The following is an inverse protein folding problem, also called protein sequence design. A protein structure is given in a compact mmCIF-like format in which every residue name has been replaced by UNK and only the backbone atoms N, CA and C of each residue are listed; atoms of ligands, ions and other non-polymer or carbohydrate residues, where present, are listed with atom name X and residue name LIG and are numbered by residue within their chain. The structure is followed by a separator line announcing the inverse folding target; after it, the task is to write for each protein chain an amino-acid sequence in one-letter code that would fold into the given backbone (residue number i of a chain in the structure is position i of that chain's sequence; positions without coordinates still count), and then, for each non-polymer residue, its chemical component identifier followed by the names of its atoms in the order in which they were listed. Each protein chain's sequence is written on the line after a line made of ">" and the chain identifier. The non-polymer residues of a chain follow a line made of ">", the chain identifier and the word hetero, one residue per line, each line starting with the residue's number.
data_IF_232513401789
#
_entry.id   IF_232513401789
#
_cell.length_a   1.000
_cell.length_b   1.000
_cell.length_c   1.000
_cell.angle_alpha   90.00
_cell.angle_beta   90.00
_cell.angle_gamma   90.00
#
_symmetry.space_group_name_H-M   'P 1'
#
loop_
_entity.id
_entity.type
_entity.pdbx_description
1 polymer ?
#
# COMPACT_ATOMS: atom_id res chain seq x y z
N UNK A 1 -29.51 16.93 0.77
CA UNK A 1 -28.81 16.61 2.07
C UNK A 1 -27.09 16.01 1.53
N UNK A 2 -27.08 15.44 0.19
CA UNK A 2 -26.01 15.52 -0.59
C UNK A 2 -25.05 16.48 -1.16
N UNK A 3 -25.60 17.74 -0.42
CA UNK A 3 -25.16 18.96 -1.49
C UNK A 3 -23.88 19.87 0.11
N UNK A 4 -23.62 18.99 0.65
CA UNK A 4 -22.63 19.75 1.14
C UNK A 4 -21.11 18.93 1.99
N UNK A 5 -21.21 17.66 0.55
CA UNK A 5 -20.29 16.76 0.79
C UNK A 5 -19.21 16.96 -0.48
N UNK A 6 -19.50 17.87 -1.33
CA UNK A 6 -18.75 18.28 -2.71
C UNK A 6 -17.91 19.40 -2.95
N UNK A 7 -18.38 20.22 -1.83
CA UNK A 7 -17.62 21.46 -2.20
C UNK A 7 -16.35 21.57 -1.29
N UNK A 8 -15.66 20.85 -1.45
CA UNK A 8 -14.18 21.58 -1.73
C UNK A 8 -13.42 20.30 -2.26
N UNK A 9 -12.53 20.66 -3.01
CA UNK A 9 -11.74 19.48 -3.44
C UNK A 9 -10.51 19.33 -2.39
N UNK A 10 -10.81 18.80 -1.24
CA UNK A 10 -10.29 18.61 -0.11
C UNK A 10 -9.27 18.00 0.11
N UNK A 11 -7.82 17.94 0.43
CA UNK A 11 -7.18 16.94 0.18
C UNK A 11 -7.29 16.37 1.76
N UNK A 12 -7.91 16.96 3.09
CA UNK A 12 -8.46 16.67 3.98
C UNK A 12 -9.39 16.74 4.36
N UNK A 13 -10.55 15.88 5.11
CA UNK A 13 -12.03 16.05 5.49
C UNK A 13 -12.61 14.78 5.29
N UNK A 14 -13.43 14.83 4.13
CA UNK A 14 -14.03 13.70 3.94
C UNK A 14 -14.38 13.59 2.43
N UNK A 15 -14.04 12.28 1.85
CA UNK A 15 -13.98 11.58 0.38
C UNK A 15 -14.70 10.84 0.43
N UNK A 16 -14.36 10.10 -0.73
CA UNK A 16 -15.06 8.81 -1.10
C UNK A 16 -14.11 7.72 -1.50
N UNK A 17 -14.01 6.57 -1.69
CA UNK A 17 -13.13 5.35 -1.70
C UNK A 17 -12.86 5.63 -3.26
N UNK A 18 -11.57 5.38 -3.34
CA UNK A 18 -10.58 5.03 -4.78
C UNK A 18 -11.80 4.55 -5.57
N UNK A 19 -11.99 3.23 -5.27
CA UNK A 19 -13.00 2.11 -6.19
C UNK A 19 -14.16 2.70 -6.24
N UNK A 20 -14.81 3.68 -5.39
CA UNK A 20 -16.18 4.17 -5.44
C UNK A 20 -16.02 4.50 -6.52
N UNK A 21 -15.10 5.60 -6.65
CA UNK A 21 -15.00 6.47 -8.27
C UNK A 21 -15.25 6.42 -9.18
N UNK A 22 -14.70 4.93 -9.02
CA UNK A 22 -14.52 3.94 -10.50
C UNK A 22 -15.92 3.64 -10.71
N UNK A 23 -16.45 3.07 -9.42
CA UNK A 23 -18.58 2.35 -9.73
C UNK A 23 -19.30 3.42 -9.76
N UNK A 24 -19.37 4.68 -9.26
CA UNK A 24 -20.36 5.71 -9.20
C UNK A 24 -21.76 4.69 -8.62
N UNK A 25 -21.80 3.21 -8.25
CA UNK A 25 -22.97 2.42 -8.14
C UNK A 25 -23.15 3.02 -6.30
N UNK A 26 -24.18 3.57 -5.83
CA UNK A 26 -24.95 4.49 -5.09
C UNK A 26 -24.75 3.71 -3.63
N UNK A 27 -25.29 2.47 -3.92
CA UNK A 27 -25.28 0.90 -3.32
C UNK A 27 -24.39 1.06 -2.09
N UNK A 28 -22.71 1.31 -2.84
CA UNK A 28 -21.68 0.92 -2.26
C UNK A 28 -20.93 2.27 -1.85
N UNK A 29 -21.45 3.25 -1.74
CA UNK A 29 -21.19 4.43 -1.34
C UNK A 29 -20.84 4.70 -0.44
N UNK A 30 -19.28 5.07 0.30
CA UNK A 30 -18.34 4.83 2.22
C UNK A 30 -18.65 6.09 1.88
N UNK A 31 -18.56 6.83 3.01
CA UNK A 31 -17.54 8.36 3.49
C UNK A 31 -16.66 8.05 4.24
N UNK A 32 -15.43 8.41 3.89
CA UNK A 32 -13.90 8.41 4.14
C UNK A 32 -13.48 9.30 4.85
N UNK A 33 -13.10 9.35 5.91
CA UNK A 33 -11.98 10.42 6.77
C UNK A 33 -11.01 10.75 6.34
N UNK A 34 -10.38 11.68 6.27
CA UNK A 34 -9.06 12.15 6.08
C UNK A 34 -8.86 13.25 6.96
N UNK A 35 -7.18 13.31 7.65
CA UNK A 35 -6.33 13.82 8.05
C UNK A 35 -5.49 14.59 7.83
N UNK A 36 -5.24 15.72 8.06
CA UNK A 36 -4.10 16.57 7.18
C UNK A 36 -2.84 15.70 7.80
N UNK A 37 -2.09 15.32 6.93
CA UNK A 37 -1.03 14.80 7.01
C UNK A 37 0.18 15.86 8.13
N UNK A 38 1.47 15.87 8.46
CA UNK A 38 2.26 16.64 8.94
C UNK A 38 3.39 16.42 7.80
N UNK A 39 3.83 17.47 7.26
CA UNK A 39 4.92 17.26 5.88
C UNK A 39 5.81 16.67 6.60
N UNK A 40 6.67 16.05 6.09
CA UNK A 40 8.12 15.85 5.98
C UNK A 40 9.08 17.53 6.32
N UNK A 41 9.58 17.65 7.63
CA UNK A 41 10.74 18.81 7.71
C UNK A 41 11.93 18.74 7.94
N UNK A 42 12.22 17.58 8.79
CA UNK A 42 13.36 17.34 9.03
C UNK A 42 14.41 16.64 8.14
N UNK A 43 15.41 16.70 8.79
CA UNK A 43 17.09 16.31 7.64
C UNK A 43 16.78 14.82 7.68
N UNK A 44 17.29 14.21 6.69
CA UNK A 44 17.78 12.69 6.85
C UNK A 44 19.07 12.31 7.96
N UNK A 45 19.65 13.40 8.07
CA UNK A 45 20.82 13.49 9.22
C UNK A 45 20.64 13.33 10.49
N UNK A 46 19.21 13.92 10.93
CA UNK A 46 18.48 14.07 11.67
C UNK A 46 17.70 12.49 12.79
N UNK A 47 17.52 12.15 11.36
CA UNK A 47 16.37 10.87 11.81
C UNK A 47 17.02 9.65 11.78
N UNK A 48 16.20 8.70 12.89
CA UNK A 48 17.36 7.00 12.86
C UNK A 48 16.70 6.38 12.32
N UNK A 49 15.44 6.61 11.86
CA UNK A 49 14.53 5.85 10.65
C UNK A 49 14.08 6.42 9.11
N UNK A 50 14.35 5.40 8.38
CA UNK A 50 14.06 6.08 7.12
C UNK A 50 12.67 5.27 6.48
N UNK A 51 11.89 5.76 6.01
CA UNK A 51 10.55 4.85 5.30
C UNK A 51 10.50 5.03 4.14
N UNK A 52 10.57 4.33 3.33
CA UNK A 52 9.76 3.76 1.78
C UNK A 52 8.93 3.15 1.59
N UNK A 53 7.66 3.75 1.00
CA UNK A 53 6.67 2.92 1.14
C UNK A 53 5.77 3.26 0.13
N UNK A 54 4.81 2.89 -0.87
CA UNK A 54 3.76 3.02 -1.42
C UNK A 54 2.82 3.98 -0.87
N UNK A 55 1.39 3.56 -1.65
CA UNK A 55 0.35 4.74 -1.11
C UNK A 55 -0.32 4.54 0.30
N UNK A 56 0.00 2.63 0.69
CA UNK A 56 -0.33 2.39 2.16
C UNK A 56 0.81 3.36 3.29
N UNK A 57 1.68 3.93 2.85
CA UNK A 57 2.42 4.94 4.37
C UNK A 57 2.10 6.20 3.81
N UNK A 58 1.88 6.71 2.39
CA UNK A 58 1.67 7.63 2.05
C UNK A 58 0.17 8.40 2.22
N UNK A 59 -0.60 7.47 1.77
CA UNK A 59 -2.36 8.20 2.23
C UNK A 59 -2.63 8.58 3.80
N UNK A 60 -3.17 9.72 3.39
CA UNK A 60 -3.59 10.46 4.59
C UNK A 60 -5.29 9.49 4.91
N UNK A 61 -5.64 8.71 4.35
CA UNK A 61 -6.76 7.89 4.60
C UNK A 61 -7.20 7.41 6.51
N UNK A 62 -8.46 8.00 7.25
CA UNK A 62 -8.38 7.70 8.37
C UNK A 62 -7.85 8.28 9.16
N UNK A 63 -6.66 7.96 9.57
CA UNK A 63 -5.84 8.73 10.47
C UNK A 63 -4.60 9.57 9.41
N UNK A 64 -3.46 10.09 10.12
CA UNK A 64 -2.29 10.91 9.73
C UNK A 64 -1.62 10.04 8.56
N UNK A 65 -0.35 10.50 8.14
CA UNK A 65 0.48 9.84 7.14
C UNK A 65 0.79 8.36 8.30
N UNK A 66 0.93 6.88 7.31
CA UNK A 66 1.57 6.24 8.17
C UNK A 66 3.46 6.71 9.19
N UNK A 67 4.16 7.24 8.19
CA UNK A 67 5.34 7.73 8.77
C UNK A 67 5.00 8.84 10.55
N UNK A 68 4.11 9.61 10.29
CA UNK A 68 3.74 10.70 11.37
C UNK A 68 2.70 10.32 12.67
N UNK A 69 1.82 8.62 12.50
CA UNK A 69 1.49 7.94 13.69
C UNK A 69 2.60 7.07 14.03
N UNK A 70 3.34 6.66 13.42
CA UNK A 70 5.04 5.91 13.92
C UNK A 70 5.71 6.90 15.06
N UNK A 71 5.75 7.93 14.42
CA UNK A 71 6.62 8.74 15.11
C UNK A 71 6.14 9.05 16.79
N UNK A 72 4.73 9.66 16.37
CA UNK A 72 3.81 9.52 17.42
C UNK A 72 4.23 8.09 18.00
N UNK A 73 4.30 7.05 17.66
CA UNK A 73 4.17 5.50 18.76
C UNK A 73 5.26 5.57 19.60
N UNK A 74 6.57 5.53 18.20
CA UNK A 74 7.87 4.89 19.02
C UNK A 74 9.01 6.66 19.77
N UNK A 75 7.95 7.43 19.51
CA UNK A 75 8.67 9.16 19.77
C UNK A 75 10.29 9.53 19.92
N UNK A 76 10.11 9.28 18.41
CA UNK A 76 11.64 9.11 17.36
C UNK A 76 10.93 9.79 16.22
N UNK A 77 12.37 10.38 15.64
CA UNK A 77 11.79 10.89 14.25
C UNK A 77 12.31 10.24 13.29
N UNK A 78 11.62 9.92 11.85
CA UNK A 78 11.47 9.23 11.10
C UNK A 78 11.11 10.16 9.98
N UNK A 79 12.51 9.93 8.90
CA UNK A 79 12.47 10.47 7.66
C UNK A 79 11.68 9.88 6.58
N UNK A 80 10.67 10.58 6.29
CA UNK A 80 9.38 9.95 5.05
C UNK A 80 9.81 10.67 3.93
N UNK A 81 10.26 8.98 3.14
CA UNK A 81 10.87 9.63 1.66
C UNK A 81 9.53 9.59 0.40
N UNK A 82 9.02 10.65 0.18
CA UNK A 82 7.48 10.77 -0.26
C UNK A 82 7.63 9.75 -1.47
N UNK A 83 6.74 9.00 -1.85
CA UNK A 83 6.52 7.91 -3.32
C UNK A 83 6.15 8.71 -3.71
N UNK A 84 5.25 9.88 -3.79
CA UNK A 84 4.51 10.35 -5.19
C UNK A 84 5.47 11.43 -6.48
N UNK A 85 7.10 10.91 -5.89
CA UNK A 85 7.81 12.35 -7.15
C UNK A 85 9.35 11.66 -7.48
N UNK A 86 9.54 10.47 -6.38
CA UNK A 86 10.52 9.98 -5.89
C UNK A 86 11.03 8.60 -6.43
N UNK A 87 12.36 8.64 -7.04
CA UNK A 87 13.12 7.74 -7.51
C UNK A 87 13.32 6.56 -6.37
N UNK A 88 13.59 6.76 -5.26
CA UNK A 88 13.63 5.94 -3.98
C UNK A 88 12.49 4.63 -4.18
N UNK A 89 11.48 4.91 -4.01
CA UNK A 89 10.46 3.88 -4.29
C UNK A 89 10.79 2.46 -5.29
N UNK A 90 11.47 3.22 -6.38
CA UNK A 90 11.50 2.00 -7.37
C UNK A 90 12.91 1.28 -7.50
N UNK A 91 14.09 2.12 -6.72
CA UNK A 91 15.22 1.63 -6.60
C UNK A 91 16.10 1.81 -5.45
N UNK A 92 15.06 1.68 -4.26
CA UNK A 92 15.68 1.57 -2.59
C UNK A 92 17.65 1.39 -2.22
N UNK A 93 17.67 0.71 -3.13
CA UNK A 93 19.01 0.26 -3.42
C UNK A 93 19.80 1.48 -3.74
N UNK A 94 20.17 1.90 -5.05
CA UNK A 94 20.60 2.97 -5.52
C UNK A 94 20.18 4.47 -4.75
N UNK A 95 19.14 4.87 -4.25
CA UNK A 95 18.98 6.00 -3.65
C UNK A 95 19.81 6.04 -2.16
N UNK A 96 19.69 4.87 -1.21
CA UNK A 96 20.45 4.63 -0.39
C UNK A 96 21.76 4.90 -0.46
N UNK A 97 22.41 3.89 -1.86
CA UNK A 97 23.71 4.19 -1.98
C UNK A 97 24.58 5.54 -2.27
N UNK A 98 23.81 6.04 -2.99
CA UNK A 98 24.01 7.82 -2.76
C UNK A 98 23.90 8.48 -2.25
N UNK A 99 23.13 7.99 -0.86
CA UNK A 99 22.86 8.90 -0.09
C UNK A 99 24.64 9.35 0.60
N UNK A 100 25.19 10.74 1.62
CA UNK A 100 25.75 11.22 1.89
C UNK A 100 26.58 9.94 3.43
N UNK A 101 27.72 9.77 3.26
CA UNK A 101 28.09 9.03 4.62
C UNK A 101 27.62 9.11 5.76
N UNK A 102 26.97 10.73 6.01
CA UNK A 102 26.27 10.69 7.58
C UNK A 102 25.37 10.85 7.70
N UNK A 103 24.46 10.26 6.25
CA UNK A 103 23.13 9.81 6.27
C UNK A 103 22.76 8.22 6.07
N UNK A 104 24.11 7.60 6.22
CA UNK A 104 23.65 5.77 6.06
C UNK A 104 24.08 5.43 7.21
N UNK A 105 24.46 6.37 8.13
CA UNK A 105 25.33 5.52 9.48
C UNK A 105 24.45 5.11 10.83
N UNK A 106 24.31 3.27 11.08
CA UNK A 106 23.07 3.07 11.45
C UNK A 106 21.89 3.35 11.93
N UNK A 107 21.43 3.64 10.58
CA UNK A 107 20.00 3.39 10.53
C UNK A 107 19.03 2.58 10.29
N UNK A 108 17.94 2.77 10.31
CA UNK A 108 16.97 1.74 10.08
C UNK A 108 16.08 2.05 8.90
N UNK A 109 16.37 1.16 8.11
CA UNK A 109 15.05 1.52 6.41
C UNK A 109 14.20 0.50 6.46
N UNK A 110 13.04 1.47 6.49
CA UNK A 110 11.69 0.46 6.57
C UNK A 110 11.39 0.50 4.99
N UNK A 111 11.07 -0.92 4.68
CA UNK A 111 10.73 -0.93 2.75
C UNK A 111 8.95 -1.62 3.10
N UNK A 112 8.55 -0.93 2.45
CA UNK A 112 6.88 -1.55 2.44
C UNK A 112 6.95 -1.45 0.52
N UNK A 113 5.82 -2.63 0.25
CA UNK A 113 5.04 -2.38 -0.96
C UNK A 113 3.68 -2.96 -1.09
N UNK A 114 3.50 -2.52 -1.74
CA UNK A 114 1.64 -4.01 -2.06
C UNK A 114 2.26 -4.62 -2.77
N UNK A 115 1.10 -5.88 -2.70
CA UNK A 115 1.14 -7.57 -2.83
C UNK A 115 0.95 -7.12 -4.80
N UNK A 116 0.35 -6.99 -5.15
CA UNK A 116 0.25 -6.74 -6.75
C UNK A 116 1.64 -6.08 -7.42
N UNK A 117 1.91 -5.07 -6.67
CA UNK A 117 3.62 -4.52 -7.19
C UNK A 117 4.65 -5.29 -6.38
N UNK A 118 4.57 -6.28 -5.95
CA UNK A 118 5.98 -6.42 -4.92
C UNK A 118 6.80 -7.33 -5.86
N UNK A 119 6.28 -8.24 -6.90
CA UNK A 119 6.88 -9.16 -7.32
C UNK A 119 7.94 -8.24 -8.42
N UNK A 120 7.22 -7.81 -9.23
CA UNK A 120 7.90 -6.54 -10.38
C UNK A 120 8.92 -5.75 -9.79
N UNK A 121 8.63 -5.42 -8.86
CA UNK A 121 9.48 -4.02 -7.51
C UNK A 121 10.86 -4.94 -7.13
N UNK A 122 10.32 -5.99 -6.71
CA UNK A 122 11.50 -6.64 -5.97
C UNK A 122 12.62 -7.23 -7.23
N UNK A 123 11.75 -7.53 -8.36
CA UNK A 123 13.03 -8.82 -9.48
C UNK A 123 13.68 -7.56 -10.50
N UNK A 124 13.10 -6.83 -10.41
CA UNK A 124 13.19 -5.94 -11.70
C UNK A 124 14.19 -4.55 -11.44
N UNK A 125 13.35 -4.00 -10.67
CA UNK A 125 13.84 -2.76 -9.54
C UNK A 125 15.13 -2.44 -8.65
N UNK A 126 14.16 -3.05 -7.28
CA UNK A 126 14.75 -2.39 -6.38
C UNK A 126 16.63 -3.04 -6.00
N UNK A 127 16.98 -3.49 -6.98
CA UNK A 127 18.49 -3.87 -7.39
C UNK A 127 19.40 -3.51 -8.25
N UNK A 128 18.49 -2.68 -9.18
CA UNK A 128 19.42 -2.04 -10.55
C UNK A 128 20.60 -1.24 -9.82
N UNK A 129 22.03 -1.51 -10.67
CA UNK A 129 22.72 -0.64 -10.11
C UNK A 129 22.67 0.78 -11.09
N UNK A 130 21.59 0.81 -11.95
CA UNK A 130 21.58 2.03 -12.73
C UNK A 130 20.43 2.40 -12.64
N UNK A 131 19.90 3.75 -12.99
CA UNK A 131 18.55 4.09 -13.12
C UNK A 131 18.39 4.26 -14.61
N UNK A 132 17.49 3.50 -15.27
CA UNK A 132 16.70 3.00 -16.70
C UNK A 132 15.30 4.45 -16.06
N UNK A 133 15.18 5.43 -16.01
CA UNK A 133 14.41 6.27 -16.02
C UNK A 133 13.46 6.16 -17.16
N UNK A 134 13.18 5.43 -17.27
CA UNK A 134 11.52 5.16 -18.30
C UNK A 134 10.50 5.61 -17.39
N UNK A 135 10.53 7.13 -17.34
CA UNK A 135 9.23 8.21 -16.97
C UNK A 135 7.93 7.91 -17.74
N UNK A 136 8.08 6.73 -19.10
CA UNK A 136 6.80 6.45 -19.39
C UNK A 136 5.80 5.71 -18.49
N UNK A 137 5.73 4.91 -17.40
CA UNK A 137 4.94 4.15 -17.04
C UNK A 137 4.29 4.58 -15.64
N UNK A 138 4.82 4.90 -14.85
CA UNK A 138 4.09 5.27 -13.55
C UNK A 138 2.94 6.83 -14.05
N UNK A 139 3.26 7.70 -14.73
CA UNK A 139 2.42 8.56 -14.99
C UNK A 139 1.56 8.05 -16.07
N UNK A 140 1.56 7.15 -16.59
CA UNK A 140 0.61 6.36 -17.38
C UNK A 140 -0.13 5.43 -16.27
N UNK A 141 0.34 4.92 -15.34
CA UNK A 141 -0.51 4.16 -14.64
C UNK A 141 -1.36 4.91 -13.41
N UNK A 142 -0.79 6.03 -13.04
CA UNK A 142 -1.55 7.10 -12.80
C UNK A 142 -2.60 7.96 -13.65
N UNK A 143 -1.57 8.28 -14.91
CA UNK A 143 -2.96 8.71 -15.41
C UNK A 143 -3.82 7.92 -16.28
N UNK A 144 -3.62 6.11 -16.01
CA UNK A 144 -4.95 5.61 -16.34
C UNK A 144 -5.84 5.25 -15.18
N UNK A 145 -5.21 5.77 -13.90
CA UNK A 145 -6.13 6.33 -12.62
C UNK A 145 -6.78 7.92 -12.95
N UNK A 146 -5.84 8.41 -13.03
CA UNK A 146 -6.29 10.01 -13.58
C UNK A 146 -7.11 10.25 -14.64
N UNK A 147 -6.91 9.54 -15.94
CA UNK A 147 -7.59 9.82 -17.07
C UNK A 147 -8.77 10.05 -17.64
N UNK A 148 -9.38 10.24 -16.74
CA UNK A 148 -10.83 10.99 -16.98
C UNK A 148 -10.43 11.67 -18.36
N UNK A 149 -10.76 11.55 -19.54
CA UNK A 149 -10.29 12.39 -20.75
C UNK A 149 -11.04 13.73 -19.70
N UNK A 150 -10.62 14.92 -20.65
CA UNK A 150 -10.64 15.85 -19.91
C UNK A 150 -11.89 16.05 -20.10
N UNK A 151 -13.41 15.60 -21.11
CA UNK A 151 -14.80 15.33 -21.37
C UNK A 151 -14.94 15.01 -20.02
N UNK A 152 -14.65 13.89 -19.51
CA UNK A 152 -15.10 13.05 -18.21
C UNK A 152 -14.78 13.54 -16.44
N UNK A 153 -13.64 14.27 -17.19
CA UNK A 153 -13.08 15.34 -15.70
C UNK A 153 -14.05 16.27 -15.77
N UNK A 154 -14.92 16.80 -16.89
CA UNK A 154 -15.71 17.59 -16.75
C UNK A 154 -17.15 17.46 -16.60
N UNK A 155 -17.40 15.66 -16.59
CA UNK A 155 -18.43 15.16 -16.98
C UNK A 155 -18.48 14.80 -14.86
N UNK A 156 -17.55 14.78 -14.48
CA UNK A 156 -16.96 13.59 -13.30
C UNK A 156 -17.38 15.51 -12.02
N UNK A 157 -17.27 16.44 -12.71
CA UNK A 157 -16.86 17.76 -11.81
C UNK A 157 -18.18 19.05 -11.20
N UNK A 158 -18.91 18.49 -12.96
CA UNK A 158 -19.91 19.39 -13.04
C UNK A 158 -21.58 18.74 -12.24
N UNK A 159 -22.21 19.71 -11.74
CA UNK A 159 -23.38 19.20 -10.48
C UNK A 159 -24.32 18.21 -11.34
N UNK A 160 -24.68 18.92 -12.27
CA UNK A 160 -25.44 18.31 -13.39
C UNK A 160 -25.20 16.50 -13.94
N UNK A 161 -23.98 16.73 -14.33
CA UNK A 161 -23.09 15.39 -15.21
C UNK A 161 -22.92 14.09 -13.89
N UNK A 162 -22.66 14.87 -12.55
CA UNK A 162 -22.23 13.75 -11.66
C UNK A 162 -23.55 12.99 -11.44
N UNK A 163 -24.51 13.40 -11.01
CA UNK A 163 -25.59 12.75 -10.61
C UNK A 163 -26.02 12.07 -11.90
N UNK A 164 -25.76 12.06 -13.27
CA UNK A 164 -26.36 11.94 -14.55
C UNK A 164 -24.98 10.41 -14.66
N UNK A 165 -24.48 10.39 -14.36
CA UNK A 165 -23.68 9.54 -14.10
C UNK A 165 -23.70 8.47 -13.42
N UNK A 166 -23.87 9.04 -11.99
CA UNK A 166 -24.50 8.13 -10.57
C UNK A 166 -25.54 7.43 -10.76
N UNK A 167 -26.49 7.93 -11.71
CA UNK A 167 -27.95 7.75 -11.78
C UNK A 167 -27.66 6.43 -12.83
N UNK A 168 -26.88 6.29 -14.47
CA UNK A 168 -26.47 5.49 -14.95
C UNK A 168 -25.80 4.14 -15.08
N UNK A 169 -25.13 4.69 -14.35
CA UNK A 169 -24.00 3.44 -13.23
C UNK A 169 -25.23 2.82 -12.08
N UNK A 170 -25.76 3.03 -11.77
CA UNK A 170 -26.97 2.65 -10.76
C UNK A 170 -27.83 1.94 -11.65
N UNK A 171 -28.43 2.18 -12.74
CA UNK A 171 -29.73 1.89 -13.50
C UNK A 171 -28.90 0.33 -14.38
N UNK A 172 -27.33 0.88 -14.89
CA UNK A 172 -26.60 -0.37 -15.30
C UNK A 172 -26.39 -1.47 -14.21
N UNK A 173 -26.60 -1.49 -13.12
CA UNK A 173 -25.99 -2.13 -11.96
C UNK A 173 -27.06 -3.30 -12.17
N UNK A 174 -28.17 -1.96 -11.21
CA UNK A 174 -29.57 -2.64 -11.15
C UNK A 174 -30.27 -4.08 -12.16
N UNK A 175 -30.00 -3.07 -13.54
CA UNK A 175 -30.47 -4.29 -15.14
C UNK A 175 -29.28 -5.02 -15.12
N UNK A 176 -28.15 -4.80 -15.42
CA UNK A 176 -26.68 -5.89 -16.03
C UNK A 176 -25.78 -6.63 -14.88
N UNK A 177 -26.14 -5.91 -13.28
CA UNK A 177 -25.24 -6.38 -12.57
C UNK A 177 -23.66 -5.78 -12.83
N UNK A 178 -23.71 -4.91 -14.22
CA UNK A 178 -22.37 -4.36 -14.22
C UNK A 178 -21.76 -3.25 -13.47
N UNK A 179 -20.62 -3.63 -13.45
CA UNK A 179 -19.64 -2.66 -12.83
C UNK A 179 -18.80 -2.02 -13.92
N UNK A 180 -17.84 -1.01 -12.87
CA UNK A 180 -16.75 -0.71 -14.09
C UNK A 180 -15.44 -1.53 -14.42
N UNK A 181 -15.13 -1.63 -15.52
CA UNK A 181 -14.09 -2.48 -16.00
C UNK A 181 -12.85 -2.67 -15.16
N UNK A 182 -12.34 -1.59 -13.98
CA UNK A 182 -11.59 -1.63 -13.35
C UNK A 182 -11.73 -2.34 -11.78
N UNK A 183 -13.36 -2.57 -11.56
CA UNK A 183 -13.86 -3.39 -10.26
C UNK A 183 -14.72 -4.74 -11.23
N UNK A 184 -13.56 -6.00 -11.29
CA UNK A 184 -14.23 -6.92 -12.46
C UNK A 184 -15.27 -7.69 -11.14
N UNK A 185 -14.69 -7.73 -9.74
CA UNK A 185 -15.09 -8.66 -8.95
C UNK A 185 -15.63 -7.68 -7.01
N UNK A 186 -16.81 -8.01 -7.34
CA UNK A 186 -17.47 -7.27 -5.77
C UNK A 186 -18.26 -8.37 -4.60
N UNK A 187 -18.52 -7.38 -3.82
CA UNK A 187 -19.26 -8.11 -2.63
C UNK A 187 -20.50 -7.47 -2.37
N UNK A 188 -21.74 -8.50 -2.83
CA UNK A 188 -23.47 -7.60 -2.35
C UNK A 188 -23.25 -7.51 -0.96
N UNK A 189 -22.69 -8.61 -0.12
CA UNK A 189 -23.41 -8.78 0.93
C UNK A 189 -22.95 -7.77 1.67
N UNK A 190 -21.46 -7.32 1.97
CA UNK A 190 -20.42 -6.83 2.58
C UNK A 190 -20.71 -5.51 1.71
N UNK A 191 -21.37 -5.00 0.41
CA UNK A 191 -21.13 -3.56 0.08
C UNK A 191 -19.17 -3.40 -0.56
N UNK A 192 -18.44 -4.47 -0.68
CA UNK A 192 -16.93 -4.39 -0.71
C UNK A 192 -16.79 -4.75 -2.43
N UNK A 193 -15.72 -3.16 -2.84
CA UNK A 193 -15.54 -2.99 -4.11
C UNK A 193 -13.76 -3.74 -4.18
N UNK A 194 -13.40 -4.34 -5.38
CA UNK A 194 -12.08 -5.45 -5.57
C UNK A 194 -11.08 -4.59 -6.80
N UNK A 195 -10.40 -4.37 -6.43
CA UNK A 195 -9.65 -3.84 -7.35
C UNK A 195 -8.89 -4.89 -8.45
N UNK A 196 -9.35 -4.07 -10.30
CA UNK A 196 -8.57 -5.38 -11.47
C UNK A 196 -7.23 -5.85 -11.46
N UNK A 197 -6.49 -4.72 -10.54
CA UNK A 197 -4.99 -5.49 -10.53
C UNK A 197 -4.56 -6.56 -9.61
N UNK A 198 -5.19 -6.18 -8.54
CA UNK A 198 -5.54 -7.08 -6.88
C UNK A 198 -5.91 -8.47 -7.69
N UNK A 199 -6.75 -7.95 -8.42
CA UNK A 199 -7.28 -9.43 -8.68
C UNK A 199 -6.99 -10.27 -9.36
N UNK A 200 -6.28 -9.46 -11.26
CA UNK A 200 -5.44 -10.39 -11.82
C UNK A 200 -3.98 -10.99 -11.18
N UNK A 201 -3.89 -9.68 -10.38
CA UNK A 201 -2.29 -10.34 -9.69
C UNK A 201 -2.80 -11.77 -8.58
N UNK A 202 -4.08 -12.05 -8.17
CA UNK A 202 -4.31 -13.04 -7.30
C UNK A 202 -4.10 -14.26 -7.91
N UNK A 203 -5.10 -14.24 -8.66
CA UNK A 203 -5.55 -15.22 -10.13
C UNK A 203 -3.84 -15.42 -10.38
N UNK A 204 -2.87 -14.84 -10.35
CA UNK A 204 -1.09 -15.40 -11.24
C UNK A 204 -1.33 -16.26 -10.63
N UNK A 205 0.01 -17.55 -11.06
CA UNK A 205 0.61 -18.26 -10.79
C UNK A 205 1.80 -18.15 -10.67
N UNK A 206 2.46 -18.07 -9.74
CA UNK A 206 4.30 -18.09 -9.68
C UNK A 206 4.84 -19.70 -9.24
N UNK A 207 5.77 -19.77 -9.86
CA UNK A 207 6.45 -20.80 -9.80
C UNK A 207 7.04 -20.72 -8.31
N UNK A 208 7.64 -21.76 -7.75
CA UNK A 208 8.32 -21.91 -6.26
C UNK A 208 10.19 -21.80 -7.11
N UNK A 209 10.92 -21.71 -8.10
CA UNK A 209 11.68 -21.10 -8.39
C UNK A 209 11.53 -19.30 -8.39
N UNK A 210 9.70 -19.01 -9.15
CA UNK A 210 10.09 -17.36 -9.23
C UNK A 210 9.47 -17.19 -7.38
N UNK A 211 9.09 -17.93 -6.69
CA UNK A 211 8.96 -17.38 -5.11
C UNK A 211 10.45 -17.44 -4.59
N UNK A 212 11.37 -18.39 -4.84
CA UNK A 212 12.56 -18.17 -4.49
C UNK A 212 13.64 -17.18 -5.02
N UNK A 213 13.69 -16.81 -6.22
CA UNK A 213 14.40 -15.73 -6.84
C UNK A 213 13.86 -14.32 -6.28
N UNK A 214 12.80 -14.59 -5.99
CA UNK A 214 11.69 -13.26 -5.41
C UNK A 214 12.46 -12.57 -3.63
N UNK A 215 12.78 -14.02 -2.62
CA UNK A 215 13.43 -13.99 -1.43
C UNK A 215 14.66 -14.03 -1.46
N UNK A 216 15.46 -14.34 -2.33
CA UNK A 216 17.18 -14.28 -2.44
C UNK A 216 17.28 -13.01 -2.91
N UNK A 217 16.24 -11.84 -3.93
CA UNK A 217 16.47 -10.82 -4.05
C UNK A 217 16.08 -9.18 -2.97
N UNK A 218 15.20 -10.10 -2.32
CA UNK A 218 15.40 -9.37 -0.80
C UNK A 218 16.32 -9.46 -0.24
N UNK A 219 16.91 -10.70 0.46
CA UNK A 219 17.94 -11.43 1.26
C UNK A 219 19.17 -10.26 0.39
N UNK A 220 19.49 -10.02 -0.82
CA UNK A 220 20.59 -9.46 -1.51
C UNK A 220 20.03 -7.84 -1.27
N UNK A 221 19.31 -7.48 -1.34
CA UNK A 221 19.24 -6.51 -1.13
C UNK A 221 19.19 -5.87 0.62
N UNK A 222 19.05 -6.41 1.42
CA UNK A 222 19.00 -6.71 3.13
C UNK A 222 20.74 -6.31 3.34
N UNK A 223 21.25 -7.53 2.69
CA UNK A 223 22.75 -7.70 2.81
C UNK A 223 23.40 -6.63 2.14
N UNK A 224 23.19 -5.88 1.06
CA UNK A 224 24.03 -5.08 0.65
C UNK A 224 23.73 -3.60 1.53
N UNK A 225 22.39 -3.41 1.58
CA UNK A 225 22.06 -2.18 2.47
C UNK A 225 23.01 -2.15 4.07
N UNK A 226 23.19 -3.86 4.68
CA UNK A 226 24.04 -3.70 5.75
C UNK A 226 25.51 -3.74 5.29
N UNK A 227 26.03 -4.40 4.51
CA UNK A 227 27.29 -4.18 4.97
C UNK A 227 27.79 -3.14 3.94
N UNK A 228 27.24 -2.69 3.02
CA UNK A 228 27.84 -1.27 2.21
C UNK A 228 27.42 -0.29 2.86
N UNK A 229 26.21 0.35 3.94
CA UNK A 229 25.90 1.08 4.38
C UNK A 229 25.53 1.23 5.85
N UNK A 230 25.26 -0.25 6.63
CA UNK A 230 25.32 0.12 7.56
C UNK A 230 23.75 -0.01 8.35
N UNK A 231 23.23 0.15 6.98
CA UNK A 231 21.51 0.41 7.36
C UNK A 231 21.05 -1.45 7.81
N UNK A 232 20.04 -1.52 8.86
CA UNK A 232 19.59 -2.51 8.95
C UNK A 232 17.94 -2.14 7.87
N UNK A 233 17.58 -3.29 7.37
CA UNK A 233 16.62 -3.37 6.44
C UNK A 233 15.14 -4.11 7.15
N UNK A 234 14.03 -3.25 7.60
CA UNK A 234 12.77 -4.00 8.06
C UNK A 234 11.55 -4.21 6.91
N UNK A 235 11.99 -4.89 6.12
CA UNK A 235 10.89 -5.28 4.79
C UNK A 235 9.34 -5.84 5.13
N UNK A 236 8.35 -5.11 4.64
CA UNK A 236 7.03 -5.59 4.57
C UNK A 236 6.32 -5.52 2.97
N UNK A 237 5.37 -6.80 2.91
CA UNK A 237 4.25 -6.65 2.02
C UNK A 237 3.10 -6.22 2.35
N UNK A 238 2.41 -5.15 2.28
CA UNK A 238 1.07 -5.14 2.37
C UNK A 238 -0.26 -6.03 1.72
N UNK A 239 -1.12 -6.92 2.17
CA UNK A 239 -1.28 -7.70 1.68
C UNK A 239 -2.69 -6.79 0.29
N UNK A 240 -3.25 -7.71 -0.72
CA UNK A 240 -3.87 -6.84 -1.21
C UNK A 240 -5.20 -7.38 -0.69
N UNK A 241 -6.37 -6.25 -0.64
CA UNK A 241 -7.99 -6.35 -0.04
C UNK A 241 -8.14 -7.88 -0.68
N UNK A 242 -8.34 -8.12 -1.63
CA UNK A 242 -8.89 -9.10 -2.16
C UNK A 242 -8.26 -10.59 -1.44
N UNK A 243 -6.50 -10.56 -1.52
CA UNK A 243 -5.99 -11.55 -0.83
C UNK A 243 -6.56 -11.46 1.06
N UNK A 244 -7.09 -10.75 1.89
CA UNK A 244 -7.46 -11.15 2.95
C UNK A 244 -8.84 -11.73 2.68
N UNK A 245 -9.92 -10.80 2.21
CA UNK A 245 -11.62 -10.86 1.60
C UNK A 245 -11.82 -11.66 0.83
N UNK A 246 -11.20 -12.66 -0.03
CA UNK A 246 -11.74 -13.54 -1.06
C UNK A 246 -12.63 -14.04 -0.71
N UNK A 247 -13.51 -14.80 1.01
CA UNK A 247 -14.37 -15.47 0.95
C UNK A 247 -15.56 -15.19 0.90
N UNK A 248 -15.70 -13.46 0.60
CA UNK A 248 -16.05 -12.53 0.76
C UNK A 248 -16.97 -12.18 -0.94
N UNK A 249 -15.96 -12.94 -1.74
CA UNK A 249 -16.37 -12.74 -3.15
C UNK A 249 -17.43 -14.11 -3.68
N UNK A 250 -18.99 -13.83 -4.08
CA UNK A 250 -19.88 -14.41 -4.59
C UNK A 250 -19.84 -15.56 -5.35
N UNK A 251 -18.49 -15.64 -6.01
CA UNK A 251 -17.91 -16.61 -7.06
C UNK A 251 -17.27 -17.49 -6.44
N UNK A 252 -17.54 -18.88 -6.40
CA UNK A 252 -16.77 -19.63 -5.73
C UNK A 252 -15.69 -20.25 -6.90
N UNK A 253 -14.68 -19.18 -8.16
CA UNK A 253 -14.31 -19.16 -8.79
C UNK A 253 -12.59 -19.59 -8.67
N UNK A 254 -12.24 -18.83 -7.87
CA UNK A 254 -11.22 -18.05 -7.76
C UNK A 254 -10.01 -18.93 -6.98
N UNK A 255 -9.34 -19.85 -6.74
CA UNK A 255 -8.36 -20.21 -6.17
C UNK A 255 -7.00 -19.66 -6.04
N UNK A 256 -6.70 -19.52 -4.70
CA UNK A 256 -5.63 -18.55 -4.67
C UNK A 256 -4.00 -18.45 -4.96
N UNK A 257 -3.23 -17.92 -5.46
CA UNK A 257 -2.32 -17.95 -5.86
C UNK A 257 -1.39 -18.56 -4.77
N UNK A 258 -1.49 -18.32 -3.04
CA UNK A 258 -0.58 -18.65 -1.67
C UNK A 258 0.69 -17.90 -2.19
N UNK A 259 0.26 -16.51 -2.91
CA UNK A 259 2.04 -15.96 -3.25
C UNK A 259 2.73 -15.16 -2.08
N UNK A 260 2.20 -14.73 -1.28
CA UNK A 260 2.02 -14.04 -0.01
C UNK A 260 2.93 -15.51 1.43
N UNK A 261 2.07 -16.17 1.52
CA UNK A 261 2.47 -17.34 2.59
C UNK A 261 3.46 -18.07 1.94
N UNK A 262 3.92 -18.38 0.47
CA UNK A 262 4.94 -19.04 0.36
C UNK A 262 6.05 -18.31 0.34
N UNK A 263 5.84 -16.82 -0.25
CA UNK A 263 7.49 -15.53 -0.08
C UNK A 263 7.96 -15.66 1.08
N UNK A 264 6.72 -15.44 2.53
CA UNK A 264 7.20 -14.65 3.91
C UNK A 264 7.89 -16.04 4.15
N UNK A 265 7.69 -17.20 4.22
CA UNK A 265 7.87 -18.19 4.29
C UNK A 265 9.29 -18.93 3.74
N UNK A 266 9.78 -18.33 2.70
CA UNK A 266 11.16 -18.22 1.95
C UNK A 266 12.09 -16.96 2.55
N UNK A 267 11.58 -15.77 2.87
CA UNK A 267 12.34 -14.78 3.14
C UNK A 267 12.57 -14.90 4.80
N UNK A 268 11.47 -15.72 5.90
CA UNK A 268 11.88 -15.68 6.73
C UNK A 268 13.31 -16.88 7.07
N UNK A 269 13.01 -18.27 6.37
CA UNK A 269 14.03 -19.12 6.18
C UNK A 269 15.78 -18.01 6.08
N UNK A 270 15.98 -17.24 5.10
CA UNK A 270 17.00 -16.05 5.03
C UNK A 270 17.27 -15.43 5.96
N UNK A 271 16.91 -15.09 7.17
CA UNK A 271 16.95 -14.56 8.37
C UNK A 271 16.56 -12.97 7.67
N UNK A 272 15.97 -12.55 7.02
CA UNK A 272 15.77 -11.27 6.42
C UNK A 272 14.61 -10.43 7.56
N UNK A 273 15.06 -9.41 8.51
CA UNK A 273 14.12 -8.64 8.97
C UNK A 273 12.78 -8.28 8.53
N UNK A 274 11.68 -8.74 8.91
CA UNK A 274 10.58 -8.64 8.21
C UNK A 274 9.86 -8.41 9.32
N UNK A 275 8.31 -7.79 8.85
CA UNK A 275 7.00 -7.51 9.27
C UNK A 275 6.11 -8.44 8.13
N UNK A 276 5.55 -9.61 8.72
CA UNK A 276 4.53 -10.72 8.14
C UNK A 276 3.16 -10.30 8.28
N UNK A 277 3.02 -8.81 7.53
CA UNK A 277 1.74 -8.58 7.51
C UNK A 277 0.45 -9.28 7.03
N UNK A 278 0.72 -9.89 6.10
CA UNK A 278 -0.18 -11.03 5.70
C UNK A 278 -0.76 -12.19 6.83
N UNK A 279 0.02 -12.42 7.42
CA UNK A 279 0.06 -13.32 9.08
C UNK A 279 -0.70 -12.52 10.05
N UNK A 280 -0.25 -11.35 10.41
CA UNK A 280 -0.65 -10.51 11.33
C UNK A 280 -1.90 -10.11 10.96
N UNK A 281 -2.39 -9.69 9.89
CA UNK A 281 -3.43 -8.83 9.26
C UNK A 281 -4.90 -10.35 9.21
N UNK A 282 -3.68 -11.31 8.87
CA UNK A 282 -5.40 -12.40 8.77
C UNK A 282 -5.33 -13.01 10.06
N UNK A 283 -4.90 -12.78 10.57
CA UNK A 283 -5.09 -13.74 12.02
C UNK A 283 -5.56 -12.95 12.94
N UNK A 284 -5.46 -11.24 12.74
CA UNK A 284 -6.92 -10.22 13.03
C UNK A 284 -7.77 -9.78 13.08
N UNK A 285 -8.23 -10.61 11.39
CA UNK A 285 -9.31 -10.13 10.89
C UNK A 285 -10.47 -11.15 11.58
N UNK A 286 -9.86 -12.16 11.94
CA UNK A 286 -10.72 -13.67 12.46
C UNK A 286 -11.44 -14.17 11.21
N UNK A 287 -11.94 -15.34 11.29
CA UNK A 287 -13.51 -15.79 10.68
C UNK A 287 -14.84 -15.52 11.14
N UNK A 288 -14.91 -14.73 12.60
CA UNK A 288 -15.73 -14.29 13.68
C UNK A 288 -15.85 -12.60 13.82
N UNK A 289 -14.99 -12.50 13.19
CA UNK A 289 -14.65 -10.63 13.73
C UNK A 289 -15.69 -9.82 12.98
N UNK A 290 -16.23 -8.99 12.98
CA UNK A 290 -16.99 -8.21 11.85
C UNK A 290 -15.76 -6.82 11.74
N UNK A 291 -15.08 -6.39 12.49
CA UNK A 291 -14.10 -5.78 12.47
C UNK A 291 -13.53 -5.93 10.84
N UNK A 292 -13.90 -5.21 9.86
CA UNK A 292 -13.59 -5.08 8.28
C UNK A 292 -11.67 -4.12 8.85
N UNK A 293 -10.32 -4.79 7.94
CA UNK A 293 -9.53 -3.79 8.10
C UNK A 293 -9.56 -2.96 7.26
N UNK A 294 -9.99 -3.28 5.89
CA UNK A 294 -10.11 -1.77 4.59
C UNK A 294 -11.43 -1.54 4.79
N UNK A 295 -11.39 -0.48 4.31
CA UNK A 295 -12.35 0.81 3.32
C UNK A 295 -13.20 -0.45 2.45
N UNK A 296 -14.59 -0.66 2.43
CA UNK A 296 -14.93 -1.54 1.13
C UNK A 296 -15.21 -0.71 0.16
N UNK A 297 -14.98 0.46 -0.06
CA UNK A 297 -14.47 1.00 -1.56
C UNK A 297 -13.63 1.87 -1.67
N UNK A 298 -12.30 1.43 -1.14
CA UNK A 298 -10.85 1.92 -1.12
C UNK A 298 -10.15 0.92 -0.80
N UNK A 299 -8.99 0.75 -1.76
CA UNK A 299 -7.63 -0.37 -2.01
C UNK A 299 -6.88 -0.11 -0.31
N UNK A 300 -7.44 0.54 0.22
CA UNK A 300 -6.20 0.64 1.31
C UNK A 300 -7.01 0.36 2.33
N UNK A 301 -6.38 0.41 3.66
CA UNK A 301 -6.33 -0.46 5.01
C UNK A 301 -7.16 0.53 5.72
N UNK A 302 -8.29 0.54 6.26
CA UNK A 302 -8.92 1.42 7.51
C UNK A 302 -7.83 1.60 8.46
N UNK A 303 -8.32 2.82 9.72
CA UNK A 303 -7.42 2.54 10.62
C UNK A 303 -7.36 1.72 11.43
N UNK A 304 -8.23 0.61 11.68
CA UNK A 304 -8.01 -0.31 12.56
C UNK A 304 -6.87 -1.29 11.68
N UNK A 305 -7.10 -1.54 10.55
CA UNK A 305 -5.67 -2.47 9.92
C UNK A 305 -4.44 -1.72 10.11
N UNK A 306 -4.06 -0.38 9.65
CA UNK A 306 -3.37 0.75 10.06
C UNK A 306 -2.69 0.51 11.52
N UNK A 307 -3.32 0.91 12.50
CA UNK A 307 -2.78 0.71 13.47
C UNK A 307 -2.35 -0.75 14.19
N UNK A 308 -3.03 -2.14 13.24
CA UNK A 308 -2.06 -3.04 13.41
C UNK A 308 -0.85 -3.27 13.06
N UNK A 309 -0.37 -2.86 11.45
CA UNK A 309 0.69 -2.59 11.17
C UNK A 309 1.52 -1.50 11.99
N UNK A 310 0.91 -0.19 12.49
CA UNK A 310 1.64 0.20 13.17
C UNK A 310 2.36 -0.58 14.59
N UNK A 311 1.80 -1.16 15.09
CA UNK A 311 2.04 -1.79 16.72
C UNK A 311 3.15 -2.47 16.01
N UNK A 312 2.88 -4.03 14.99
CA UNK A 312 4.28 -4.44 14.56
C UNK A 312 5.55 -3.77 14.65
N UNK A 313 4.98 -2.59 13.99
CA UNK A 313 6.46 -2.36 13.82
C UNK A 313 6.94 -1.57 14.56
N UNK A 314 6.60 -1.16 15.65
CA UNK A 314 6.76 -0.51 16.93
C UNK A 314 7.62 -1.57 17.40
N UNK A 315 7.34 -2.63 17.76
CA UNK A 315 7.65 -3.70 18.39
C UNK A 315 9.06 -4.07 17.67
N UNK A 316 8.74 -4.20 16.87
CA UNK A 316 9.98 -4.96 15.50
C UNK A 316 11.17 -3.86 15.86
N UNK A 317 11.14 -2.94 15.56
CA UNK A 317 11.87 -1.52 16.02
C UNK A 317 12.62 -1.57 17.41
N UNK A 318 11.86 -1.89 18.31
CA UNK A 318 12.22 -1.79 19.63
C UNK A 318 13.48 -3.03 19.96
N UNK A 319 12.60 -4.22 19.02
CA UNK A 319 13.61 -5.77 19.36
C UNK A 319 14.62 -4.94 18.68
N UNK A 320 14.72 -4.60 17.77
CA UNK A 320 16.22 -3.94 16.84
C UNK A 320 17.29 -3.42 17.76
N UNK A 321 16.71 -2.54 18.07
CA UNK A 321 17.67 -1.16 18.58
C UNK A 321 17.60 -1.88 20.14
N UNK A 322 17.45 -3.15 21.24
CA UNK A 322 17.69 -3.53 22.24
C UNK A 322 18.89 -4.57 21.82
N UNK A 323 18.68 -5.24 20.76
CA UNK A 323 19.82 -6.12 20.35
C UNK A 323 20.87 -5.17 19.61
N UNK A 324 21.00 -4.41 19.59
CA UNK A 324 22.42 -3.04 19.09
C UNK A 324 22.85 -2.49 20.38
N UNK A 325 22.12 -2.28 21.15
CA UNK A 325 22.68 -2.02 21.98
C UNK A 325 23.32 -2.89 23.36
N UNK A 326 22.83 -4.06 23.28
CA UNK A 326 23.59 -4.96 23.79
C UNK A 326 25.20 -5.42 22.77
N UNK A 327 24.82 -5.65 21.59
CA UNK A 327 25.87 -5.59 21.04
C UNK A 327 27.41 -4.46 21.30
N UNK A 328 26.58 -3.35 21.37
CA UNK A 328 27.47 -1.92 21.54
C UNK A 328 28.23 -2.02 23.17
N UNK A 329 27.92 -3.09 23.90
CA UNK A 329 28.40 -3.17 25.21
C UNK A 329 29.28 -4.34 24.88
#
# INVERSE_FOLDING_TARGET
>A
MVKELDEKNCSYGIRWGDLYKYSRVSSFSEIIHCVEPKNETDKISECEILLIGDSFFESPIGKGKFSNDLEDMISEKIFDITYFESYPAQNPYYFIKNLKSEDKKNKILILETSERLSYDRINNHYLKSEININISNTKEDIKQIFSFSKVDYLFDNANFTYNYVNFKSDLLFLIFERMHNNIPIYSYSNKMLFYKDEYEFYKKRFTDDEIQKTANNIKLLSDKLYYESGIILIFTIIPDKITLYNDLIESNIITPSGYLEKLYNEIEKQGVEIINSYKILSDCRGFEDPNLLYYRTDTHFNEAGKIIILNAFNEKIHQIKEINKIKKK
#
